data_IF_194123825419
#
_entry.id   IF_194123825419
#
_cell.length_a   1.000
_cell.length_b   1.000
_cell.length_c   1.000
_cell.angle_alpha   90.00
_cell.angle_beta   90.00
_cell.angle_gamma   90.00
#
_symmetry.space_group_name_H-M   'P 1'
#
loop_
_entity.id
_entity.type
_entity.pdbx_description
1 polymer ?
#
# COMPACT_ATOMS: atom_id res chain seq x y z
N UNK A 1 0.35 6.50 17.45
CA UNK A 1 1.24 5.49 17.33
C UNK A 1 0.60 5.29 16.39
N UNK A 2 1.71 5.36 15.28
CA UNK A 2 2.39 4.72 13.80
C UNK A 2 3.46 4.11 13.76
N UNK A 3 3.38 2.85 13.44
CA UNK A 3 4.57 1.98 12.96
C UNK A 3 4.68 1.71 11.80
N UNK A 4 6.23 1.72 11.14
CA UNK A 4 6.18 1.39 9.95
C UNK A 4 7.38 0.27 9.85
N UNK A 5 7.21 -0.48 9.10
CA UNK A 5 7.89 -1.91 8.91
C UNK A 5 8.25 -1.68 6.94
N UNK A 6 9.33 -1.72 6.69
CA UNK A 6 9.91 -2.15 5.34
C UNK A 6 10.61 -3.48 4.77
N UNK A 7 10.51 -4.65 4.13
CA UNK A 7 11.87 -5.68 3.73
C UNK A 7 11.62 -5.93 2.73
N UNK A 8 13.29 -5.87 2.09
CA UNK A 8 12.98 -6.09 0.47
C UNK A 8 13.44 -7.80 0.67
N UNK A 9 12.78 -8.05 -0.26
CA UNK A 9 12.23 -9.69 -1.07
C UNK A 9 13.18 -9.86 -2.17
N UNK A 10 13.81 -11.02 -1.34
CA UNK A 10 14.85 -12.19 -2.50
C UNK A 10 14.35 -13.00 -2.95
N UNK A 11 14.60 -13.02 -4.35
CA UNK A 11 14.04 -13.96 -5.09
C UNK A 11 14.92 -15.05 -5.67
N UNK A 12 14.98 -15.88 -5.48
CA UNK A 12 15.67 -17.22 -6.34
C UNK A 12 14.97 -17.48 -7.67
N UNK A 13 16.13 -17.32 -8.38
CA UNK A 13 15.76 -17.38 -10.02
C UNK A 13 14.96 -17.98 -10.57
N UNK A 14 14.95 -19.47 -9.74
CA UNK A 14 14.19 -20.41 -10.19
C UNK A 14 13.19 -20.22 -9.46
N UNK A 15 12.52 -20.18 -9.15
CA UNK A 15 10.95 -19.63 -8.32
C UNK A 15 10.11 -19.13 -9.47
N UNK A 16 8.89 -20.27 -9.32
CA UNK A 16 7.67 -19.91 -10.22
C UNK A 16 7.05 -19.02 -9.89
N UNK A 17 6.17 -18.20 -10.74
CA UNK A 17 5.36 -16.64 -10.68
C UNK A 17 4.52 -17.02 -8.98
N UNK A 18 3.71 -18.43 -8.95
CA UNK A 18 3.21 -19.14 -8.09
C UNK A 18 3.92 -18.83 -6.46
N UNK A 19 5.27 -19.70 -6.73
CA UNK A 19 5.80 -19.75 -5.75
C UNK A 19 6.58 -18.47 -5.21
N UNK A 20 6.62 -17.21 -6.33
CA UNK A 20 6.90 -16.05 -5.80
C UNK A 20 6.04 -15.16 -5.00
N UNK A 21 4.66 -15.29 -5.27
CA UNK A 21 3.66 -14.40 -4.67
C UNK A 21 3.55 -15.36 -3.24
N UNK A 22 3.27 -16.70 -2.93
CA UNK A 22 3.28 -17.33 -1.71
C UNK A 22 4.65 -16.96 -0.81
N UNK A 23 6.01 -16.63 -1.80
CA UNK A 23 7.37 -15.76 -0.59
C UNK A 23 6.84 -14.67 -0.57
N UNK A 24 6.35 -13.33 -1.25
CA UNK A 24 6.00 -12.27 -1.15
C UNK A 24 5.23 -12.13 0.22
N UNK A 25 3.97 -13.13 -0.11
CA UNK A 25 3.34 -13.28 1.70
C UNK A 25 3.62 -13.50 2.76
N UNK A 26 4.33 -14.90 2.56
CA UNK A 26 4.60 -15.06 3.67
C UNK A 26 5.84 -13.94 4.67
N UNK A 27 6.69 -13.31 3.76
CA UNK A 27 7.77 -12.25 4.25
C UNK A 27 6.73 -11.03 4.59
N UNK A 28 5.58 -10.55 3.88
CA UNK A 28 5.00 -9.62 4.34
C UNK A 28 4.04 -9.94 5.62
N UNK A 29 4.11 -11.08 5.98
CA UNK A 29 3.13 -11.78 7.17
C UNK A 29 3.87 -12.20 8.28
N UNK A 30 5.48 -12.64 7.91
CA UNK A 30 6.64 -12.61 8.74
C UNK A 30 6.94 -10.93 9.20
N UNK A 31 7.11 -10.11 8.25
CA UNK A 31 6.90 -8.35 9.10
C UNK A 31 5.49 -8.04 10.01
N UNK A 32 4.73 -8.24 9.80
CA UNK A 32 3.76 -8.56 10.13
C UNK A 32 3.53 -8.34 11.76
N UNK A 33 3.96 -9.99 11.83
CA UNK A 33 3.87 -10.43 12.75
C UNK A 33 4.80 -10.06 14.08
N UNK A 34 5.88 -9.82 13.89
CA UNK A 34 7.48 -9.30 14.35
C UNK A 34 6.82 -8.07 14.64
N UNK A 35 6.43 -7.17 13.45
CA UNK A 35 5.94 -5.46 14.41
C UNK A 35 4.84 -5.60 15.30
N UNK A 36 4.22 -6.84 15.14
CA UNK A 36 3.00 -6.84 16.36
C UNK A 36 3.41 -7.23 17.59
N UNK A 37 4.61 -7.92 17.95
CA UNK A 37 5.34 -8.98 18.31
C UNK A 37 5.58 -7.30 19.41
N UNK A 38 6.60 -6.65 18.54
CA UNK A 38 7.33 -5.46 18.73
C UNK A 38 6.81 -4.40 19.83
N UNK A 39 5.55 -4.27 18.63
CA UNK A 39 5.08 -3.03 19.14
C UNK A 39 3.51 -2.44 20.17
N UNK A 40 2.71 -3.96 20.15
CA UNK A 40 1.62 -4.75 20.48
C UNK A 40 1.79 -5.48 21.54
N UNK A 41 2.98 -6.53 22.08
CA UNK A 41 3.30 -7.62 22.91
C UNK A 41 2.17 -8.75 22.35
N UNK A 42 1.85 -8.42 20.85
CA UNK A 42 0.74 -9.57 20.46
C UNK A 42 2.12 -10.55 19.61
N UNK A 43 2.09 -12.03 20.06
CA UNK A 43 2.94 -13.24 19.79
C UNK A 43 2.17 -14.14 18.85
N UNK A 44 0.82 -14.13 18.36
CA UNK A 44 -0.21 -15.11 18.23
C UNK A 44 -1.30 -14.74 17.35
N UNK A 45 -1.20 -13.68 16.64
CA UNK A 45 -2.15 -13.13 16.22
C UNK A 45 -3.33 -14.22 15.45
N UNK A 46 -4.45 -13.71 15.74
CA UNK A 46 -5.34 -14.65 14.99
C UNK A 46 -5.79 -13.35 13.68
N UNK A 47 -5.39 -13.77 12.38
CA UNK A 47 -5.82 -12.72 11.49
C UNK A 47 -7.07 -13.19 11.06
N UNK A 48 -8.16 -11.93 10.84
CA UNK A 48 -9.36 -12.48 10.44
C UNK A 48 -9.88 -11.48 9.13
N UNK A 49 -10.62 -11.67 8.33
CA UNK A 49 -11.00 -11.09 6.90
C UNK A 49 -12.24 -10.24 6.86
N UNK A 50 -12.55 -8.86 6.73
CA UNK A 50 -13.73 -8.38 6.38
C UNK A 50 -13.97 -8.63 4.71
N UNK A 51 -15.70 -8.56 4.88
CA UNK A 51 -16.02 -8.80 3.79
C UNK A 51 -15.51 -8.96 2.12
N UNK A 52 -14.90 -7.50 2.19
CA UNK A 52 -13.97 -6.43 1.17
C UNK A 52 -12.41 -7.26 1.32
N UNK A 53 -12.18 -8.06 2.28
CA UNK A 53 -10.47 -9.24 2.31
C UNK A 53 -10.02 -8.40 2.86
N UNK A 54 -10.17 -7.05 3.33
CA UNK A 54 -8.94 -6.63 4.36
C UNK A 54 -8.92 -7.27 5.71
N UNK A 55 -7.75 -7.44 6.06
CA UNK A 55 -7.23 -8.43 6.95
C UNK A 55 -7.40 -7.35 8.12
N UNK A 56 -7.53 -8.14 9.11
CA UNK A 56 -7.47 -7.33 10.75
C UNK A 56 -7.35 -8.14 11.72
N UNK A 57 -7.34 -7.68 13.05
CA UNK A 57 -6.92 -8.46 14.65
C UNK A 57 -8.33 -7.99 15.18
N UNK A 58 -9.23 -8.67 15.79
CA UNK A 58 -10.43 -8.68 16.45
C UNK A 58 -9.43 -7.91 18.02
N UNK A 59 -8.70 -6.77 18.35
CA UNK A 59 -8.59 -6.32 19.48
C UNK A 59 -8.32 -4.70 18.97
N UNK A 60 -9.19 -4.29 19.65
CA UNK A 60 -9.29 -2.97 20.31
C UNK A 60 -8.18 -2.22 20.50
N UNK A 61 -7.97 -0.72 19.27
CA UNK A 61 -7.11 -0.32 19.73
C UNK A 61 -5.77 -0.84 18.75
N UNK A 62 -5.87 -2.07 17.70
CA UNK A 62 -4.76 -2.92 17.39
C UNK A 62 -5.05 -2.54 15.79
N UNK A 63 -4.79 -1.87 14.85
CA UNK A 63 -4.55 -2.03 13.44
C UNK A 63 -3.53 -1.96 12.67
N UNK A 64 -3.94 -2.58 11.36
CA UNK A 64 -2.65 -2.78 10.85
C UNK A 64 -3.08 -3.19 9.00
N UNK A 65 -1.70 -2.63 8.43
CA UNK A 65 -2.28 -2.89 6.56
C UNK A 65 -0.92 -3.17 5.97
N UNK A 66 -0.72 -3.77 5.22
CA UNK A 66 0.54 -4.22 4.35
C UNK A 66 0.16 -4.16 2.90
N UNK A 67 1.12 -4.29 2.31
CA UNK A 67 1.56 -3.97 0.82
C UNK A 67 3.00 -4.63 0.46
N UNK A 68 2.57 -5.44 -0.63
CA UNK A 68 4.05 -5.55 -1.22
C UNK A 68 3.82 -5.69 -2.76
N UNK A 69 4.78 -5.47 -3.07
CA UNK A 69 5.20 -5.29 -5.02
C UNK A 69 6.75 -5.82 -4.95
N UNK A 70 6.71 -6.49 -6.48
CA UNK A 70 8.01 -7.23 -6.85
C UNK A 70 9.11 -6.58 -5.99
N UNK A 71 9.77 -6.96 -4.95
CA UNK A 71 10.81 -7.11 -4.32
C UNK A 71 10.48 -6.31 -2.91
N UNK A 72 9.75 -5.52 -2.73
CA UNK A 72 9.14 -4.99 -1.28
C UNK A 72 8.02 -5.66 -0.62
N UNK A 73 7.95 -5.30 0.57
CA UNK A 73 6.65 -5.49 1.76
C UNK A 73 6.84 -4.26 2.53
N UNK A 74 5.94 -3.58 2.41
CA UNK A 74 5.83 -2.68 3.57
C UNK A 74 4.52 -3.29 4.34
N UNK A 75 4.94 -2.57 5.62
CA UNK A 75 3.99 -3.07 7.09
C UNK A 75 3.44 -1.44 7.39
N UNK A 76 1.94 -1.31 8.05
CA UNK A 76 2.35 -0.44 8.75
C UNK A 76 1.35 -1.13 10.09
N UNK A 77 1.53 -0.67 11.57
CA UNK A 77 0.52 -1.06 12.27
C UNK A 77 0.50 0.27 13.75
N UNK A 78 -0.84 0.35 13.69
CA UNK A 78 -1.52 1.43 14.48
C UNK A 78 -2.24 1.39 15.51
N UNK A 79 -2.41 2.31 16.39
CA UNK A 79 -3.41 2.29 17.49
C UNK A 79 -4.68 2.38 16.86
N UNK A 80 -4.74 3.77 15.43
CA UNK A 80 -6.34 3.49 14.93
C UNK A 80 -5.89 3.21 13.81
N UNK A 81 -6.90 3.66 12.43
CA UNK A 81 -6.79 2.56 11.36
C UNK A 81 -6.32 3.34 10.91
N UNK A 82 -5.64 2.58 9.99
CA UNK A 82 -4.02 2.54 8.99
C UNK A 82 -4.26 1.83 7.89
N UNK A 83 -3.73 2.95 6.66
CA UNK A 83 -3.57 1.97 4.89
C UNK A 83 -1.90 2.23 4.55
N UNK A 84 -1.39 1.34 4.63
CA UNK A 84 -0.18 1.24 3.52
C UNK A 84 -0.10 0.78 2.17
N UNK A 85 0.44 1.76 1.07
CA UNK A 85 0.40 1.24 -0.44
C UNK A 85 2.31 1.07 -0.84
N UNK A 86 2.35 0.21 -1.41
CA UNK A 86 4.12 0.08 -1.93
C UNK A 86 3.93 -0.32 -3.74
N UNK A 87 4.46 0.56 -4.44
CA UNK A 87 4.80 0.24 -5.66
C UNK A 87 5.95 0.87 -6.31
N UNK A 88 6.72 -0.32 -7.44
CA UNK A 88 8.03 -0.04 -7.85
C UNK A 88 7.72 0.92 -8.88
N UNK A 89 8.50 2.23 -9.23
CA UNK A 89 8.19 3.43 -10.01
C UNK A 89 8.54 2.17 -11.66
N UNK A 90 8.09 2.09 -12.54
CA UNK A 90 8.12 1.61 -13.69
C UNK A 90 7.92 2.87 -14.64
N UNK A 91 8.82 3.22 -15.54
CA UNK A 91 8.80 4.04 -17.05
C UNK A 91 7.30 3.61 -17.50
N UNK A 92 6.61 4.86 -17.96
CA UNK A 92 4.81 4.77 -18.29
C UNK A 92 5.11 5.88 -19.03
N UNK A 93 4.25 5.21 -20.32
CA UNK A 93 4.20 6.39 -21.70
C UNK A 93 2.89 7.09 -21.19
N UNK A 94 3.04 8.68 -21.32
CA UNK A 94 1.87 9.63 -21.15
C UNK A 94 0.65 9.23 -21.41
N UNK A 95 0.27 8.99 -22.17
CA UNK A 95 -0.89 8.47 -22.98
C UNK A 95 -1.77 7.26 -21.77
N UNK A 96 -0.62 6.02 -21.53
CA UNK A 96 -1.37 5.35 -20.59
C UNK A 96 -1.24 5.45 -19.02
N UNK A 97 -0.52 6.30 -18.74
CA UNK A 97 -0.79 7.03 -17.45
C UNK A 97 -2.30 8.56 -17.30
N UNK A 98 -2.57 8.87 -18.84
CA UNK A 98 -3.71 9.35 -18.65
C UNK A 98 -5.04 8.76 -18.72
N UNK A 99 -4.56 7.92 -19.41
CA UNK A 99 -6.05 6.37 -20.14
C UNK A 99 -6.42 6.25 -18.57
N UNK A 100 -5.51 5.39 -17.63
CA UNK A 100 -5.19 4.85 -16.48
C UNK A 100 -6.24 6.20 -15.63
N UNK A 101 -5.31 7.09 -15.07
CA UNK A 101 -5.64 8.37 -14.72
C UNK A 101 -7.46 8.63 -15.03
N UNK A 102 -7.86 8.93 -16.06
CA UNK A 102 -9.46 9.17 -16.55
C UNK A 102 -10.31 8.00 -15.87
N UNK A 103 -10.05 7.07 -15.70
CA UNK A 103 -10.39 5.57 -15.09
C UNK A 103 -10.62 6.21 -13.41
N UNK A 104 -9.81 6.05 -12.81
CA UNK A 104 -9.26 6.00 -11.16
C UNK A 104 -9.01 6.78 -10.25
N UNK A 105 -8.55 8.69 -11.31
CA UNK A 105 -8.57 9.72 -10.90
C UNK A 105 -9.21 10.51 -10.56
N UNK A 106 -10.13 10.99 -9.32
CA UNK A 106 -10.41 12.93 -10.11
C UNK A 106 -9.89 13.73 -10.00
N UNK A 107 -10.31 15.05 -10.63
CA UNK A 107 -10.09 15.88 -11.50
C UNK A 107 -8.68 16.72 -11.00
N UNK A 108 -8.76 16.62 -9.78
CA UNK A 108 -7.74 17.24 -8.79
C UNK A 108 -6.28 16.78 -8.89
N UNK A 109 -5.97 15.19 -8.67
CA UNK A 109 -5.57 14.11 -8.96
C UNK A 109 -5.27 14.58 -10.75
N UNK A 110 -5.79 14.23 -11.10
CA UNK A 110 -5.38 14.81 -12.99
C UNK A 110 -4.30 15.56 -13.16
N UNK A 111 -4.78 16.80 -12.33
CA UNK A 111 -4.38 18.45 -12.78
C UNK A 111 -2.54 17.93 -11.98
N UNK A 112 -3.16 17.39 -11.16
CA UNK A 112 -1.33 17.49 -10.06
C UNK A 112 -0.42 16.59 -11.19
N UNK A 113 -1.07 15.51 -11.68
CA UNK A 113 -0.47 14.79 -12.54
C UNK A 113 -0.01 15.90 -14.08
N UNK A 114 -0.87 16.54 -14.44
CA UNK A 114 -0.58 17.13 -15.36
C UNK A 114 0.38 18.35 -14.94
N UNK A 115 0.42 19.04 -13.79
CA UNK A 115 1.38 19.78 -13.31
C UNK A 115 2.79 19.52 -13.09
N UNK A 116 2.90 18.18 -12.85
CA UNK A 116 4.52 17.70 -12.87
C UNK A 116 4.62 16.88 -14.10
N UNK A 117 4.08 17.24 -15.02
CA UNK A 117 4.55 17.28 -16.68
C UNK A 117 4.25 15.46 -16.81
N UNK A 118 3.30 14.67 -16.27
CA UNK A 118 2.97 13.24 -16.56
C UNK A 118 4.47 12.45 -16.00
N UNK A 119 4.84 12.83 -15.39
CA UNK A 119 6.09 12.08 -14.53
C UNK A 119 5.57 10.93 -13.74
N UNK A 120 6.25 9.43 -14.33
CA UNK A 120 5.48 8.21 -13.47
C UNK A 120 5.75 8.44 -12.25
N UNK A 121 6.75 8.55 -11.36
CA UNK A 121 6.79 9.26 -10.22
C UNK A 121 5.96 9.91 -9.59
N UNK A 122 5.22 11.18 -9.94
CA UNK A 122 3.83 11.27 -9.64
C UNK A 122 2.44 10.66 -9.72
N UNK A 123 2.88 9.52 -10.75
CA UNK A 123 1.37 8.82 -11.29
C UNK A 123 1.62 8.09 -10.06
N UNK A 124 2.65 7.26 -10.17
CA UNK A 124 2.77 6.05 -8.59
C UNK A 124 2.66 6.41 -7.20
N UNK A 125 2.80 7.88 -7.09
CA UNK A 125 2.75 8.95 -5.68
C UNK A 125 1.19 8.76 -5.40
N UNK A 126 0.38 9.27 -6.45
CA UNK A 126 -1.19 9.63 -6.42
C UNK A 126 -1.70 8.02 -6.49
N UNK A 127 -1.31 6.95 -7.14
CA UNK A 127 -2.00 5.91 -7.06
C UNK A 127 -2.00 5.07 -5.93
N UNK A 128 -0.31 5.01 -5.13
CA UNK A 128 -0.83 4.13 -3.88
C UNK A 128 -1.12 4.73 -3.03
N UNK A 129 -0.72 6.25 -2.85
CA UNK A 129 -2.04 6.83 -2.01
C UNK A 129 -3.59 6.67 -1.58
N UNK A 130 -3.68 7.19 -3.28
CA UNK A 130 -5.08 5.67 -3.27
C UNK A 130 -5.69 5.01 -2.65
N UNK A 131 -4.84 3.54 -3.16
CA UNK A 131 -4.87 2.59 -2.44
C UNK A 131 -4.64 2.38 -1.02
N UNK A 132 -3.80 3.30 -0.35
CA UNK A 132 -3.25 2.99 0.99
C UNK A 132 -4.83 3.83 1.40
N UNK A 133 -5.57 4.62 0.75
CA UNK A 133 -6.65 4.96 1.54
C UNK A 133 -8.05 4.13 1.07
N UNK A 134 -7.87 3.26 0.39
CA UNK A 134 -8.85 1.65 -0.01
C UNK A 134 -8.42 1.06 1.05
N UNK A 135 -7.20 0.43 1.77
CA UNK A 135 -7.09 -0.16 2.75
C UNK A 135 -7.48 0.32 3.72
N UNK A 136 -7.10 1.57 4.33
CA UNK A 136 -7.45 1.76 5.58
C UNK A 136 -9.21 2.05 5.36
N UNK A 137 -9.61 2.17 5.01
CA UNK A 137 -11.03 2.29 4.45
C UNK A 137 -12.04 0.84 4.68
N UNK A 138 -10.90 0.24 4.35
CA UNK A 138 -10.95 -1.62 4.04
C UNK A 138 -12.58 -1.65 3.08
N UNK A 139 -12.76 -0.50 2.06
CA UNK A 139 -13.59 -0.40 0.88
C UNK A 139 -13.00 -1.33 -0.53
N UNK A 140 -13.32 -1.04 -1.68
CA UNK A 140 -13.03 -1.76 -2.70
C UNK A 140 -12.73 -0.92 -3.44
N UNK A 141 -12.05 -1.32 -4.97
CA UNK A 141 -11.92 -0.50 -5.83
C UNK A 141 -12.66 0.19 -6.81
N UNK A 142 -14.02 -0.33 -6.86
CA UNK A 142 -15.06 0.45 -6.86
C UNK A 142 -15.65 1.97 -6.49
N UNK A 143 -14.45 2.23 -5.27
CA UNK A 143 -14.91 3.33 -4.60
C UNK A 143 -13.76 4.20 -4.59
N UNK A 144 -12.57 3.77 -5.60
CA UNK A 144 -11.24 4.42 -6.18
C UNK A 144 -11.55 5.77 -6.47
N UNK A 145 -12.44 6.24 -7.10
CA UNK A 145 -13.48 7.65 -7.83
C UNK A 145 -13.73 8.53 -6.48
N UNK A 146 -14.37 7.65 -5.57
CA UNK A 146 -14.79 8.61 -4.47
C UNK A 146 -13.61 9.31 -3.67
N UNK A 147 -12.63 9.02 -3.68
CA UNK A 147 -11.06 9.09 -2.96
C UNK A 147 -10.24 10.47 -3.56
N UNK A 148 -10.14 11.63 -3.00
CA UNK A 148 -9.68 12.83 -3.39
C UNK A 148 -8.57 12.89 -2.58
N UNK A 149 -7.24 12.54 -3.06
CA UNK A 149 -5.96 11.98 -2.13
C UNK A 149 -5.59 13.52 -1.62
N UNK A 150 -5.55 14.66 -2.52
CA UNK A 150 -5.66 15.44 -1.98
C UNK A 150 -6.03 16.64 -0.60
N UNK A 151 -7.39 15.60 -0.01
CA UNK A 151 -7.53 16.18 1.36
C UNK A 151 -8.01 15.18 2.34
N UNK A 152 -6.85 13.78 1.91
CA UNK A 152 -6.28 12.92 2.87
C UNK A 152 -4.98 13.31 3.74
N UNK A 153 -4.91 12.40 4.65
CA UNK A 153 -3.57 12.78 5.53
C UNK A 153 -2.68 11.80 5.03
N UNK A 154 -1.67 11.83 4.03
CA UNK A 154 -1.01 10.79 3.68
C UNK A 154 0.42 11.41 3.27
N UNK A 155 1.08 10.69 3.99
CA UNK A 155 3.08 10.61 4.10
C UNK A 155 3.22 9.67 2.87
N UNK A 156 4.49 10.27 2.28
CA UNK A 156 4.92 9.13 1.06
C UNK A 156 6.93 9.15 1.26
N UNK A 157 7.16 8.04 1.34
CA UNK A 157 8.52 7.67 1.19
C UNK A 157 9.35 7.01 -0.08
N UNK A 158 10.09 7.52 -0.46
CA UNK A 158 10.37 7.30 -1.87
C UNK A 158 12.09 6.56 -1.61
N UNK A 159 12.34 5.33 -1.74
CA UNK A 159 13.30 4.48 -1.71
C UNK A 159 13.99 3.38 -3.01
N UNK A 160 14.96 3.49 -3.03
CA UNK A 160 15.79 3.02 -4.21
C UNK A 160 14.48 2.30 -5.45
N UNK A 161 13.84 3.45 -5.89
CA UNK A 161 12.64 3.19 -7.05
C UNK A 161 11.08 2.72 -6.52
N UNK A 162 11.44 2.55 -5.15
CA UNK A 162 10.14 2.34 -4.49
C UNK A 162 9.01 3.71 -4.15
N UNK A 163 7.75 3.86 -4.18
CA UNK A 163 7.25 4.63 -3.24
C UNK A 163 6.31 3.96 -2.37
N UNK A 164 6.39 4.52 -1.10
CA UNK A 164 5.42 3.97 -0.16
C UNK A 164 4.98 5.04 0.30
N UNK A 165 3.05 4.77 0.75
CA UNK A 165 2.53 5.93 0.94
C UNK A 165 1.34 5.37 1.51
N UNK A 166 0.85 5.98 2.93
CA UNK A 166 0.48 5.92 4.26
C UNK A 166 -0.76 6.62 4.68
N UNK A 167 -1.59 6.13 4.63
CA UNK A 167 -3.12 7.21 4.89
C UNK A 167 -3.26 6.73 6.24
N UNK A 168 -3.28 8.14 7.27
CA UNK A 168 -3.26 7.93 8.30
C UNK A 168 -4.38 8.71 9.16
#
# INVERSE_FOLDING_TARGET
MVEIGVEYINYDEKMSPRDRRSHEHNVAYGLLFNMLKKHFGIEQPTILKTENGKPYIELDGVHFSISHTGGLCACAVANTPVGIDCEYVKGREKEDMLRFAKRYFVENEIALLEKGGYCPTDFYKIWTAKESCIKRRGTNMGDVKKIDITKENIQFFCENGYIISINI
#
